data_IF_826169991597
#
_entry.id   IF_826169991597
#
_cell.length_a   1.000
_cell.length_b   1.000
_cell.length_c   1.000
_cell.angle_alpha   90.00
_cell.angle_beta   90.00
_cell.angle_gamma   90.00
#
_symmetry.space_group_name_H-M   'P 1'
#
loop_
_entity.id
_entity.type
_entity.pdbx_description
1 polymer ?
#
# COMPACT_ATOMS: atom_id res chain seq x y z
N UNK A 1 -14.30 -26.48 62.61
CA UNK A 1 -13.66 -26.93 61.24
C UNK A 1 -13.68 -25.50 60.53
N UNK A 2 -12.94 -24.65 60.69
CA UNK A 2 -12.62 -23.58 59.83
C UNK A 2 -11.74 -23.30 58.81
N UNK A 3 -12.46 -23.36 57.73
CA UNK A 3 -11.80 -22.96 56.10
C UNK A 3 -10.86 -21.61 56.14
N UNK A 4 -9.84 -22.22 55.96
CA UNK A 4 -8.96 -20.84 55.53
C UNK A 4 -9.07 -20.38 53.91
N UNK A 5 -9.24 -19.21 53.19
CA UNK A 5 -9.22 -18.94 52.04
C UNK A 5 -7.92 -18.50 51.43
N UNK A 6 -7.47 -19.80 50.20
CA UNK A 6 -6.55 -19.89 49.71
C UNK A 6 -6.32 -17.83 48.93
N UNK A 7 -5.12 -17.29 49.35
CA UNK A 7 -5.09 -16.00 48.59
C UNK A 7 -4.37 -16.10 46.98
N UNK A 8 -5.07 -15.86 45.94
CA UNK A 8 -4.64 -16.07 44.41
C UNK A 8 -3.57 -15.01 44.38
N UNK A 9 -2.37 -15.26 44.19
CA UNK A 9 -0.91 -14.19 43.73
C UNK A 9 -0.96 -13.85 42.28
N UNK A 10 -1.92 -13.14 41.67
CA UNK A 10 -1.57 -12.02 40.31
C UNK A 10 0.04 -12.40 40.18
N UNK A 11 0.55 -12.75 39.17
CA UNK A 11 1.56 -12.65 38.81
C UNK A 11 1.85 -10.85 38.17
N UNK A 12 2.66 -9.82 37.55
CA UNK A 12 2.52 -9.10 37.11
C UNK A 12 3.06 -9.22 36.08
N UNK A 13 2.25 -9.18 34.85
CA UNK A 13 2.63 -9.16 33.33
C UNK A 13 3.50 -8.02 33.11
N UNK A 14 4.96 -8.67 33.00
CA UNK A 14 6.24 -7.73 32.36
C UNK A 14 5.80 -7.50 31.05
N UNK A 15 5.80 -5.91 30.90
CA UNK A 15 5.85 -5.02 29.82
C UNK A 15 7.24 -5.42 29.04
N UNK A 16 6.77 -6.16 27.92
CA UNK A 16 7.53 -6.46 27.18
C UNK A 16 8.45 -5.04 26.65
N UNK A 17 9.63 -4.55 26.90
CA UNK A 17 10.46 -3.71 25.91
C UNK A 17 9.87 -3.00 24.84
N UNK A 18 9.91 -1.52 23.88
CA UNK A 18 9.81 -1.39 22.93
C UNK A 18 10.70 -1.95 22.16
N UNK A 19 10.36 -2.44 20.90
CA UNK A 19 11.52 -3.02 19.89
C UNK A 19 12.74 -1.66 19.72
N UNK A 20 13.85 -1.78 19.96
CA UNK A 20 14.76 -1.19 19.82
C UNK A 20 14.40 -0.15 18.30
N UNK A 21 15.06 1.19 18.30
CA UNK A 21 14.32 1.82 16.88
C UNK A 21 15.65 1.25 15.75
N UNK A 22 15.15 0.57 14.60
CA UNK A 22 15.65 0.07 14.02
C UNK A 22 16.38 1.17 13.21
N UNK A 23 18.01 1.55 13.51
CA UNK A 23 18.68 2.56 12.58
C UNK A 23 18.72 1.99 11.15
N UNK A 24 17.44 2.96 10.57
CA UNK A 24 17.49 3.28 8.83
C UNK A 24 18.87 3.63 8.41
N UNK A 25 19.87 2.74 8.45
CA UNK A 25 21.05 3.72 7.73
C UNK A 25 20.16 4.11 6.25
N UNK A 26 20.33 5.95 6.32
CA UNK A 26 19.92 6.61 5.43
C UNK A 26 20.84 6.26 4.48
N UNK A 27 20.29 5.36 3.25
CA UNK A 27 21.10 5.22 2.00
C UNK A 27 21.24 6.58 1.17
N UNK A 28 22.29 7.26 1.93
CA UNK A 28 22.85 9.04 0.99
C UNK A 28 22.56 8.16 -0.09
N UNK A 29 22.23 8.73 -1.26
CA UNK A 29 22.18 8.65 -2.60
C UNK A 29 23.66 9.54 -2.44
N UNK A 30 24.65 8.99 -2.57
CA UNK A 30 26.07 9.42 -3.39
C UNK A 30 25.47 9.14 -4.64
N UNK A 31 25.53 10.10 -5.59
CA UNK A 31 25.99 10.24 -6.85
C UNK A 31 27.16 10.23 -7.35
N UNK A 32 27.55 9.08 -6.99
CA UNK A 32 28.31 8.45 -8.18
C UNK A 32 28.21 8.61 -8.99
N UNK A 33 29.34 9.62 -9.92
CA UNK A 33 29.29 9.90 -11.22
C UNK A 33 29.53 8.70 -12.11
N UNK A 34 29.48 7.68 -12.11
CA UNK A 34 30.13 6.52 -12.82
C UNK A 34 28.68 5.83 -13.69
N UNK A 35 29.19 5.34 -14.93
CA UNK A 35 28.09 3.86 -15.27
C UNK A 35 27.60 4.44 -16.85
N UNK A 36 26.31 4.33 -17.34
CA UNK A 36 26.34 3.79 -18.66
C UNK A 36 26.05 5.77 -18.75
N UNK A 37 25.27 6.34 -18.31
CA UNK A 37 25.12 7.70 -18.62
C UNK A 37 26.20 8.69 -18.56
N UNK A 38 26.91 8.57 -17.59
CA UNK A 38 28.34 9.16 -17.26
C UNK A 38 28.33 8.56 -18.85
N UNK A 39 29.54 7.68 -18.86
CA UNK A 39 29.93 7.12 -20.83
C UNK A 39 29.21 7.97 -21.54
N UNK A 40 28.26 7.97 -21.69
CA UNK A 40 27.17 8.49 -23.32
C UNK A 40 27.38 9.93 -22.62
N UNK A 41 27.82 10.73 -21.77
CA UNK A 41 28.03 12.27 -21.80
C UNK A 41 29.42 12.72 -21.85
N UNK A 42 30.71 10.93 -22.54
CA UNK A 42 31.95 11.38 -22.68
C UNK A 42 31.79 11.61 -24.33
N UNK A 43 32.17 12.29 -24.60
CA UNK A 43 32.64 12.69 -26.44
C UNK A 43 33.33 11.91 -26.66
N UNK A 44 33.54 10.92 -27.80
CA UNK A 44 35.01 10.38 -28.19
C UNK A 44 36.54 10.87 -27.50
N UNK A 45 36.40 12.02 -27.92
CA UNK A 45 37.58 12.69 -27.77
C UNK A 45 38.26 12.23 -26.06
N UNK A 46 37.19 12.36 -24.92
CA UNK A 46 37.32 12.56 -23.75
C UNK A 46 37.31 10.60 -23.10
N UNK A 47 36.58 9.72 -23.70
CA UNK A 47 36.80 8.41 -23.75
C UNK A 47 38.03 7.65 -24.34
N UNK A 48 38.87 8.15 -25.61
CA UNK A 48 40.00 7.74 -25.40
C UNK A 48 40.87 8.45 -24.67
N UNK A 49 40.99 9.12 -23.47
CA UNK A 49 41.37 9.48 -22.53
C UNK A 49 41.50 8.59 -21.68
N UNK A 50 40.49 7.43 -21.09
CA UNK A 50 39.94 6.97 -20.33
C UNK A 50 41.00 5.76 -20.53
N UNK A 51 41.53 5.32 -21.75
CA UNK A 51 42.59 3.94 -21.88
C UNK A 51 44.21 4.54 -21.34
N UNK A 52 44.26 5.48 -20.86
CA UNK A 52 45.69 6.06 -20.14
C UNK A 52 46.02 5.65 -18.35
N UNK A 53 46.90 5.45 -18.48
CA UNK A 53 47.33 5.53 -16.60
C UNK A 53 47.38 4.10 -16.70
N UNK A 54 47.38 3.51 -14.84
CA UNK A 54 47.40 2.12 -14.18
C UNK A 54 45.92 1.49 -14.73
N UNK A 55 46.66 0.46 -14.82
CA UNK A 55 45.54 -0.97 -15.33
C UNK A 55 45.02 -1.38 -13.87
N UNK A 56 43.95 -1.81 -13.53
CA UNK A 56 43.39 -2.55 -12.87
C UNK A 56 43.44 -4.23 -13.27
N UNK A 57 43.53 -5.18 -12.16
CA UNK A 57 43.96 -6.00 -12.51
C UNK A 57 42.83 -7.41 -12.31
N UNK A 58 42.09 -8.09 -12.42
CA UNK A 58 41.16 -9.03 -11.93
C UNK A 58 41.39 -10.13 -11.65
N UNK A 59 41.28 -10.07 -9.96
CA UNK A 59 41.53 -11.49 -9.61
C UNK A 59 40.71 -12.47 -9.08
N UNK A 60 40.59 -13.93 -8.85
CA UNK A 60 39.60 -14.84 -8.51
C UNK A 60 39.75 -14.35 -6.77
N UNK A 61 38.80 -15.37 -6.27
CA UNK A 61 38.72 -14.95 -4.27
C UNK A 61 39.81 -15.03 -4.00
N UNK A 62 40.81 -16.14 -4.71
CA UNK A 62 42.34 -16.94 -3.97
C UNK A 62 43.29 -15.56 -4.71
N UNK A 63 43.18 -14.97 -4.92
CA UNK A 63 44.11 -13.85 -5.88
C UNK A 63 44.79 -13.86 -6.66
N UNK A 64 44.35 -14.88 -7.39
CA UNK A 64 45.01 -15.32 -8.68
C UNK A 64 44.38 -14.58 -9.72
N UNK A 65 45.52 -14.06 -10.92
CA UNK A 65 44.78 -13.20 -11.68
C UNK A 65 43.80 -14.11 -12.96
N UNK A 66 42.54 -13.53 -12.95
CA UNK A 66 41.84 -14.12 -14.08
C UNK A 66 42.69 -13.79 -15.55
N UNK A 67 42.69 -14.93 -16.43
CA UNK A 67 43.05 -14.45 -17.57
C UNK A 67 42.13 -14.73 -18.78
N UNK A 68 42.57 -13.63 -19.65
CA UNK A 68 41.65 -13.77 -20.77
C UNK A 68 41.56 -14.38 -21.52
N UNK A 69 42.86 -14.84 -22.07
CA UNK A 69 42.69 -16.08 -23.03
C UNK A 69 43.70 -17.00 -22.71
N UNK A 70 44.31 -17.38 -21.80
CA UNK A 70 44.66 -18.12 -20.60
C UNK A 70 45.69 -17.72 -21.11
N UNK A 71 46.67 -16.55 -21.28
CA UNK A 71 48.06 -16.02 -21.50
C UNK A 71 47.71 -14.84 -20.60
N UNK A 72 46.99 -13.66 -21.01
CA UNK A 72 47.04 -12.15 -20.87
C UNK A 72 46.37 -12.48 -19.65
N UNK A 73 46.65 -11.27 -18.49
CA UNK A 73 45.71 -11.11 -17.39
C UNK A 73 44.72 -10.20 -17.88
N UNK A 74 43.42 -10.82 -17.17
CA UNK A 74 41.92 -9.49 -17.47
C UNK A 74 42.38 -7.90 -16.96
N UNK A 75 43.03 -7.57 -17.77
CA UNK A 75 43.21 -6.07 -16.97
C UNK A 75 41.37 -4.64 -17.50
N UNK A 76 41.71 -3.65 -17.37
CA UNK A 76 41.08 -2.78 -17.55
C UNK A 76 41.81 -1.32 -16.90
N UNK A 77 41.97 -0.31 -17.84
CA UNK A 77 42.21 1.20 -17.11
C UNK A 77 41.21 1.68 -16.12
N UNK A 78 42.32 2.03 -15.18
CA UNK A 78 41.51 2.46 -13.64
C UNK A 78 40.93 3.58 -13.96
N UNK A 79 41.12 4.99 -15.00
CA UNK A 79 40.58 6.12 -15.39
C UNK A 79 38.94 5.40 -15.84
N UNK A 80 38.79 4.35 -16.59
CA UNK A 80 37.79 3.27 -17.35
C UNK A 80 37.13 2.76 -16.49
N UNK A 81 37.60 2.29 -15.61
CA UNK A 81 36.69 1.37 -14.67
C UNK A 81 35.88 1.92 -14.13
N UNK A 82 36.39 3.24 -13.10
CA UNK A 82 35.80 4.51 -12.11
C UNK A 82 34.83 5.04 -13.34
N UNK A 83 34.91 5.31 -14.54
CA UNK A 83 34.17 5.98 -15.46
C UNK A 83 32.77 4.92 -15.57
N UNK A 84 32.57 3.47 -15.38
CA UNK A 84 31.90 2.90 -15.36
C UNK A 84 31.50 2.24 -14.69
N UNK A 85 31.89 2.09 -13.64
CA UNK A 85 31.27 1.50 -12.14
C UNK A 85 30.88 2.33 -11.64
N UNK A 86 29.48 2.15 -10.99
CA UNK A 86 29.04 2.97 -9.60
C UNK A 86 30.06 2.51 -8.52
N UNK A 87 30.77 1.99 -8.34
CA UNK A 87 31.40 1.47 -6.92
C UNK A 87 32.96 1.59 -7.22
N UNK A 88 33.76 2.99 -7.37
CA UNK A 88 35.13 2.91 -7.73
C UNK A 88 36.03 2.43 -6.63
N UNK A 89 35.01 2.58 -5.48
CA UNK A 89 36.00 1.96 -4.21
C UNK A 89 36.33 0.19 -4.41
N UNK A 90 36.29 -0.14 -4.97
CA UNK A 90 35.92 -1.89 -5.26
C UNK A 90 37.32 -2.10 -6.06
N UNK A 91 38.24 -0.80 -6.23
CA UNK A 91 39.83 -1.29 -6.45
C UNK A 91 40.68 -0.85 -5.57
N UNK A 92 41.46 -2.48 -4.96
CA UNK A 92 42.21 -2.46 -3.77
C UNK A 92 43.27 -2.74 -3.86
N UNK A 93 44.81 -1.79 -3.93
CA UNK A 93 45.62 -1.86 -4.44
C UNK A 93 46.12 -2.45 -5.90
N UNK A 94 44.97 -1.56 -7.05
CA UNK A 94 45.34 -1.82 -8.08
C UNK A 94 44.71 -3.15 -8.85
N UNK A 95 44.05 -3.96 -7.88
CA UNK A 95 43.00 -5.11 -8.08
C UNK A 95 41.53 -5.02 -7.58
N UNK A 96 41.01 -5.86 -8.56
CA UNK A 96 39.74 -5.91 -8.26
C UNK A 96 39.32 -7.79 -8.07
N UNK A 97 38.83 -8.28 -6.66
CA UNK A 97 38.12 -9.30 -6.03
C UNK A 97 37.39 -9.55 -7.10
N UNK A 98 36.99 -10.68 -8.07
CA UNK A 98 36.19 -11.43 -7.92
C UNK A 98 35.50 -12.34 -7.56
N UNK A 99 34.04 -12.16 -6.54
CA UNK A 99 33.62 -13.39 -5.85
C UNK A 99 33.67 -14.74 -6.47
N UNK A 100 33.64 -15.53 -5.83
CA UNK A 100 33.24 -17.22 -6.24
C UNK A 100 32.37 -17.82 -6.89
N UNK A 101 30.81 -16.55 -7.05
CA UNK A 101 29.85 -16.99 -7.03
C UNK A 101 29.62 -16.28 -8.17
N UNK A 102 30.87 -15.93 -9.39
CA UNK A 102 30.44 -14.98 -10.39
C UNK A 102 31.22 -15.98 -12.04
N UNK A 103 30.23 -15.98 -12.38
CA UNK A 103 30.42 -16.44 -13.91
C UNK A 103 31.74 -15.88 -14.21
N UNK A 104 33.24 -16.35 -14.73
CA UNK A 104 34.38 -15.57 -15.16
C UNK A 104 34.38 -15.74 -16.17
N UNK A 105 33.35 -15.84 -17.23
CA UNK A 105 33.47 -15.93 -18.58
C UNK A 105 32.23 -14.43 -19.00
N UNK A 106 31.10 -14.37 -17.96
CA UNK A 106 30.26 -13.57 -17.79
C UNK A 106 31.21 -12.01 -17.55
N UNK A 107 32.61 -12.12 -16.90
CA UNK A 107 33.34 -10.95 -16.23
C UNK A 107 34.05 -10.75 -17.76
N UNK A 108 34.84 -11.64 -17.53
CA UNK A 108 35.24 -11.26 -19.32
C UNK A 108 34.80 -10.99 -20.36
N UNK A 109 33.65 -11.19 -20.44
CA UNK A 109 32.74 -10.69 -21.44
C UNK A 109 32.59 -9.06 -21.08
N UNK A 110 32.24 -9.08 -20.19
CA UNK A 110 31.49 -7.53 -19.90
C UNK A 110 32.76 -6.48 -19.41
N UNK A 111 34.21 -7.00 -19.23
CA UNK A 111 35.27 -5.92 -19.39
C UNK A 111 35.57 -5.54 -20.69
N UNK A 112 35.59 -7.05 -21.84
CA UNK A 112 35.88 -6.82 -23.03
C UNK A 112 35.14 -5.42 -23.94
N UNK A 113 33.59 -5.95 -23.98
CA UNK A 113 32.58 -5.03 -23.89
C UNK A 113 32.85 -3.51 -23.48
N UNK A 114 33.01 -3.33 -22.08
CA UNK A 114 33.76 -1.53 -21.20
C UNK A 114 34.89 -0.99 -22.38
N UNK A 115 35.81 -2.31 -22.22
CA UNK A 115 37.63 -1.76 -22.77
C UNK A 115 36.81 -1.00 -24.74
N UNK A 116 36.17 -1.83 -25.09
CA UNK A 116 35.30 -1.51 -26.77
C UNK A 116 34.36 0.02 -26.36
N UNK A 117 33.89 0.04 -25.65
CA UNK A 117 33.09 1.37 -25.60
C UNK A 117 33.86 2.61 -25.72
N UNK A 118 35.67 2.26 -25.36
CA UNK A 118 36.52 3.75 -26.09
C UNK A 118 36.61 4.30 -27.24
N UNK A 119 36.64 3.33 -27.76
CA UNK A 119 36.63 3.55 -29.17
C UNK A 119 35.17 3.59 -30.22
N UNK A 120 33.77 2.80 -29.75
CA UNK A 120 32.94 3.24 -30.26
C UNK A 120 32.47 4.51 -30.54
N UNK A 121 31.78 4.96 -31.39
CA UNK A 121 30.92 6.25 -31.51
C UNK A 121 30.07 6.53 -30.84
N UNK A 122 29.13 5.24 -30.83
CA UNK A 122 27.68 5.32 -29.03
C UNK A 122 28.21 4.47 -28.24
N UNK A 123 27.95 4.95 -27.07
CA UNK A 123 27.64 4.59 -25.79
C UNK A 123 26.23 3.47 -25.82
N UNK A 124 26.08 2.33 -26.06
CA UNK A 124 24.91 2.09 -25.90
C UNK A 124 24.74 0.67 -24.98
N UNK A 125 23.35 0.45 -24.06
CA UNK A 125 23.09 -0.64 -23.57
C UNK A 125 23.60 -2.23 -24.05
N UNK A 126 23.87 -2.53 -23.06
CA UNK A 126 24.53 -3.92 -23.49
C UNK A 126 23.34 -5.19 -24.36
N UNK A 127 23.87 -5.44 -25.55
CA UNK A 127 22.24 -6.44 -26.10
C UNK A 127 21.86 -7.43 -25.43
N UNK A 128 20.58 -8.03 -25.45
CA UNK A 128 19.82 -9.24 -24.86
C UNK A 128 20.53 -10.30 -25.95
N UNK A 129 20.99 -11.41 -25.47
CA UNK A 129 21.66 -12.48 -26.09
C UNK A 129 20.74 -13.41 -26.53
N UNK A 130 19.73 -13.56 -25.69
CA UNK A 130 18.46 -14.06 -26.16
C UNK A 130 18.93 -15.71 -25.15
N UNK A 131 19.64 -15.70 -24.57
CA UNK A 131 20.18 -17.38 -23.41
C UNK A 131 20.21 -16.55 -22.67
N UNK A 132 19.20 -16.89 -21.61
CA UNK A 132 18.60 -16.71 -20.30
C UNK A 132 19.58 -16.84 -19.37
N UNK A 133 20.38 -18.10 -18.97
CA UNK A 133 21.36 -18.30 -17.86
C UNK A 133 22.80 -17.38 -18.53
N UNK A 134 22.89 -17.02 -19.67
CA UNK A 134 24.40 -16.36 -20.05
C UNK A 134 23.69 -14.75 -19.81
N UNK A 135 22.49 -14.26 -20.19
CA UNK A 135 22.05 -12.79 -19.68
C UNK A 135 22.05 -12.45 -18.40
N UNK A 136 21.62 -13.89 -17.46
CA UNK A 136 21.13 -13.63 -15.94
C UNK A 136 22.89 -13.77 -15.23
N UNK A 137 23.72 -14.32 -15.93
CA UNK A 137 25.37 -14.18 -15.56
C UNK A 137 25.52 -12.91 -15.59
N UNK A 138 25.44 -13.03 -16.52
CA UNK A 138 25.98 -10.73 -17.09
C UNK A 138 25.72 -9.94 -16.18
N UNK A 139 24.19 -10.20 -16.17
CA UNK A 139 23.68 -8.71 -15.09
C UNK A 139 24.20 -8.90 -13.87
N UNK A 140 24.13 -10.46 -13.19
CA UNK A 140 25.20 -10.73 -12.04
C UNK A 140 26.56 -9.85 -11.55
N UNK A 141 27.42 -10.42 -12.73
CA UNK A 141 28.82 -9.90 -13.00
C UNK A 141 28.59 -8.46 -13.09
N UNK A 142 27.77 -7.62 -13.84
CA UNK A 142 27.62 -6.14 -13.91
C UNK A 142 27.20 -5.89 -12.48
N UNK A 143 26.31 -6.12 -11.89
CA UNK A 143 25.88 -5.69 -10.48
C UNK A 143 27.37 -5.97 -9.54
N UNK A 144 28.10 -6.71 -9.27
CA UNK A 144 28.89 -7.25 -8.40
C UNK A 144 29.74 -6.31 -8.97
N UNK A 145 30.08 -5.33 -10.11
CA UNK A 145 31.52 -4.44 -10.77
C UNK A 145 30.38 -3.47 -10.26
N UNK A 146 29.67 -3.02 -10.22
CA UNK A 146 29.12 -2.13 -10.24
C UNK A 146 28.66 -1.19 -11.76
N UNK A 147 28.67 -2.28 -12.24
CA UNK A 147 28.31 -1.88 -13.99
C UNK A 147 26.98 -2.16 -14.50
N UNK A 148 25.66 -2.34 -13.47
CA UNK A 148 24.66 -2.97 -13.32
C UNK A 148 24.10 -2.01 -14.54
N UNK A 149 23.86 -0.76 -14.59
CA UNK A 149 23.49 0.40 -15.34
C UNK A 149 23.63 -0.14 -17.07
N UNK A 150 24.74 -0.89 -17.12
CA UNK A 150 24.82 -1.38 -18.75
C UNK A 150 23.80 -2.61 -18.94
N UNK A 151 23.33 -3.12 -17.83
CA UNK A 151 22.55 -4.20 -18.12
C UNK A 151 21.50 -4.52 -17.67
N UNK A 152 21.09 -3.61 -16.81
CA UNK A 152 19.19 -3.25 -16.59
C UNK A 152 18.42 -3.61 -17.29
N UNK A 153 18.34 -3.37 -18.64
CA UNK A 153 17.11 -3.10 -19.34
C UNK A 153 17.29 -4.67 -19.60
N UNK A 154 18.76 -5.82 -19.87
CA UNK A 154 18.10 -7.20 -19.76
C UNK A 154 17.51 -7.94 -18.64
N UNK A 155 18.11 -7.32 -17.08
CA UNK A 155 17.68 -7.52 -16.26
C UNK A 155 15.99 -7.28 -16.41
N UNK A 156 15.36 -6.45 -16.42
CA UNK A 156 13.61 -5.67 -16.85
C UNK A 156 13.33 -6.60 -17.56
N UNK A 157 13.99 -7.35 -18.79
CA UNK A 157 13.54 -8.43 -19.76
C UNK A 157 12.95 -9.38 -19.51
N UNK A 158 14.02 -10.11 -18.76
CA UNK A 158 14.01 -11.38 -17.82
C UNK A 158 12.67 -10.95 -16.49
N UNK A 159 12.93 -9.81 -16.25
CA UNK A 159 11.90 -9.86 -14.86
C UNK A 159 10.33 -9.84 -15.81
N UNK A 160 10.26 -8.94 -16.64
CA UNK A 160 8.71 -8.59 -17.00
C UNK A 160 8.85 -10.00 -17.56
N UNK A 161 9.44 -11.06 -18.01
CA UNK A 161 9.11 -12.20 -18.60
C UNK A 161 8.53 -12.89 -17.89
N UNK A 162 9.32 -13.08 -16.72
CA UNK A 162 8.72 -14.31 -15.69
C UNK A 162 7.69 -13.84 -14.80
N UNK A 163 7.43 -12.38 -14.79
CA UNK A 163 6.07 -11.83 -14.04
C UNK A 163 4.84 -12.18 -14.42
N UNK A 164 4.79 -12.63 -16.40
CA UNK A 164 3.91 -12.84 -16.88
C UNK A 164 3.38 -14.23 -17.51
N UNK A 165 4.81 -15.15 -17.75
CA UNK A 165 4.71 -16.19 -18.41
C UNK A 165 5.66 -17.43 -17.37
N UNK A 166 5.02 -18.67 -17.17
CA UNK A 166 5.33 -19.75 -16.55
C UNK A 166 6.98 -20.26 -17.46
N UNK A 167 8.32 -19.93 -16.87
CA UNK A 167 9.46 -20.32 -17.62
C UNK A 167 9.56 -21.77 -18.00
N UNK A 168 10.15 -22.17 -19.21
CA UNK A 168 10.04 -23.34 -19.38
C UNK A 168 11.55 -24.23 -18.11
N UNK A 169 10.95 -25.26 -18.35
CA UNK A 169 11.73 -26.32 -17.15
C UNK A 169 13.76 -25.89 -16.80
N UNK A 170 13.87 -25.70 -18.28
CA UNK A 170 15.75 -25.50 -18.55
C UNK A 170 15.90 -23.99 -17.79
N UNK A 171 15.11 -22.88 -18.12
CA UNK A 171 15.23 -21.66 -17.48
C UNK A 171 14.88 -22.08 -15.84
N UNK A 172 13.82 -22.48 -15.62
CA UNK A 172 13.79 -22.41 -14.23
C UNK A 172 15.17 -23.34 -13.34
N UNK A 173 15.78 -24.34 -13.61
CA UNK A 173 16.37 -25.12 -13.85
C UNK A 173 17.79 -24.01 -13.46
N UNK A 174 18.20 -23.47 -15.01
CA UNK A 174 19.27 -21.67 -15.03
C UNK A 174 19.34 -21.11 -13.69
N UNK A 175 17.98 -20.80 -13.69
CA UNK A 175 17.77 -19.52 -12.57
C UNK A 175 18.11 -20.17 -11.40
N UNK A 176 17.48 -21.33 -11.00
CA UNK A 176 17.36 -22.20 -9.37
C UNK A 176 19.01 -21.78 -9.11
N UNK A 177 19.75 -22.39 -10.02
CA UNK A 177 21.44 -22.66 -9.88
C UNK A 177 22.28 -21.26 -9.48
N UNK A 178 21.48 -20.10 -10.07
CA UNK A 178 22.51 -18.60 -9.81
C UNK A 178 21.45 -18.35 -8.41
N UNK A 179 22.84 -18.19 -7.85
CA UNK A 179 22.92 -18.00 -6.28
C UNK A 179 23.78 -16.71 -6.00
N UNK A 180 23.17 -15.42 -6.59
CA UNK A 180 23.44 -14.18 -6.53
C UNK A 180 22.08 -13.01 -6.77
N UNK A 181 22.90 -12.04 -6.03
CA UNK A 181 21.42 -10.95 -5.64
C UNK A 181 20.57 -10.57 -6.91
N UNK A 182 20.91 -10.37 -7.74
CA UNK A 182 20.26 -10.88 -9.29
C UNK A 182 19.14 -11.67 -9.31
N UNK A 183 20.00 -12.68 -9.65
CA UNK A 183 19.45 -14.23 -9.90
C UNK A 183 18.53 -14.25 -8.58
N UNK A 184 18.79 -14.10 -7.58
CA UNK A 184 17.70 -14.20 -6.37
C UNK A 184 16.58 -13.69 -6.31
N UNK A 185 16.58 -12.20 -6.77
CA UNK A 185 15.39 -11.67 -7.45
C UNK A 185 14.59 -11.97 -8.46
N UNK A 186 15.00 -12.62 -9.62
CA UNK A 186 14.22 -13.12 -10.60
C UNK A 186 14.01 -14.43 -10.45
N UNK A 187 14.53 -15.38 -9.28
CA UNK A 187 14.33 -16.42 -8.66
C UNK A 187 12.52 -16.01 -8.04
N UNK A 188 12.53 -14.96 -7.23
CA UNK A 188 11.67 -15.11 -6.35
C UNK A 188 10.81 -14.54 -6.82
N UNK A 189 10.75 -14.09 -8.06
CA UNK A 189 9.71 -13.28 -9.36
C UNK A 189 8.95 -14.68 -9.97
N UNK A 190 9.78 -15.50 -10.33
CA UNK A 190 9.46 -16.76 -11.01
C UNK A 190 8.45 -17.54 -10.18
N UNK A 191 9.22 -17.48 -9.16
CA UNK A 191 8.85 -18.93 -7.92
C UNK A 191 7.30 -18.37 -7.04
N UNK A 192 7.18 -17.05 -7.30
CA UNK A 192 6.10 -16.35 -7.46
C UNK A 192 4.77 -16.39 -8.24
N UNK A 193 5.34 -16.31 -9.96
CA UNK A 193 4.38 -16.46 -10.62
C UNK A 193 3.93 -17.73 -10.91
N UNK A 194 4.94 -18.89 -10.77
CA UNK A 194 4.38 -20.42 -10.78
C UNK A 194 3.16 -20.43 -9.31
N UNK A 195 3.41 -20.09 -8.05
CA UNK A 195 2.87 -20.72 -7.05
C UNK A 195 1.59 -20.00 -7.51
N UNK A 196 1.40 -19.00 -7.77
CA UNK A 196 -0.06 -17.87 -8.13
C UNK A 196 -0.58 -19.22 -9.08
N UNK A 197 0.00 -19.26 -10.52
CA UNK A 197 -0.92 -19.90 -11.09
C UNK A 197 -1.07 -21.32 -10.72
N UNK A 198 -0.26 -21.86 -10.14
CA UNK A 198 -0.73 -23.46 -9.24
C UNK A 198 -1.71 -23.35 -8.47
N UNK A 199 -1.94 -21.96 -7.46
CA UNK A 199 -3.26 -21.50 -6.38
C UNK A 199 -3.98 -21.10 -7.59
N UNK A 200 -4.40 -20.58 -8.67
CA UNK A 200 -5.49 -20.22 -9.53
C UNK A 200 -6.07 -21.78 -10.95
N UNK A 201 -5.03 -22.03 -10.45
CA UNK A 201 -5.03 -23.41 -10.78
C UNK A 201 -5.28 -23.61 -12.31
N UNK A 202 -4.53 -22.27 -12.87
CA UNK A 202 -4.06 -22.29 -14.32
C UNK A 202 -3.18 -22.89 -15.06
N UNK A 203 -2.38 -23.50 -14.80
CA UNK A 203 -1.04 -23.77 -14.84
C UNK A 203 -1.25 -25.64 -15.72
N UNK A 204 -1.32 -25.42 -17.07
CA UNK A 204 -1.42 -26.79 -18.11
C UNK A 204 -0.36 -27.61 -17.42
N UNK A 205 -1.23 -28.76 -16.55
CA UNK A 205 -0.80 -30.21 -16.35
C UNK A 205 0.14 -29.81 -14.83
N UNK A 206 -0.63 -29.30 -14.01
CA UNK A 206 -0.01 -28.55 -12.81
C UNK A 206 0.39 -29.73 -11.69
N UNK A 207 -0.35 -30.68 -11.91
CA UNK A 207 -0.50 -32.30 -10.83
C UNK A 207 0.73 -32.22 -11.18
N UNK A 208 1.43 -32.93 -12.71
CA UNK A 208 2.17 -33.54 -12.64
C UNK A 208 3.74 -32.33 -12.70
N UNK A 209 4.13 -31.44 -12.50
CA UNK A 209 4.20 -30.40 -12.26
C UNK A 209 4.95 -30.75 -10.75
N UNK A 210 3.68 -30.69 -9.93
CA UNK A 210 3.94 -30.81 -8.69
C UNK A 210 4.63 -32.18 -8.15
N UNK A 211 3.98 -33.20 -8.78
CA UNK A 211 4.23 -35.11 -8.73
C UNK A 211 5.82 -35.05 -9.03
N UNK A 212 5.87 -34.65 -10.19
CA UNK A 212 7.15 -35.28 -11.03
C UNK A 212 8.55 -33.93 -11.09
N UNK A 213 8.19 -32.84 -11.08
CA UNK A 213 9.28 -31.82 -11.04
C UNK A 213 9.62 -31.30 -10.29
N UNK A 214 8.96 -30.69 -9.37
CA UNK A 214 9.02 -29.58 -8.07
C UNK A 214 9.47 -30.81 -7.03
N UNK A 215 9.64 -32.46 -6.88
CA UNK A 215 10.98 -32.51 -6.00
C UNK A 215 12.07 -33.20 -6.37
N UNK A 216 12.40 -32.64 -7.87
CA UNK A 216 13.78 -32.55 -8.43
C UNK A 216 14.54 -30.98 -7.95
N UNK A 217 13.55 -30.37 -7.14
CA UNK A 217 14.24 -28.78 -6.98
C UNK A 217 13.76 -28.42 -6.06
N UNK A 218 14.34 -28.43 -4.55
CA UNK A 218 13.67 -28.61 -3.28
C UNK A 218 13.36 -26.73 -3.13
N UNK A 219 14.45 -25.97 -3.75
CA UNK A 219 14.23 -24.82 -3.45
C UNK A 219 12.98 -24.14 -3.92
N UNK A 220 12.71 -24.11 -5.31
CA UNK A 220 11.71 -24.03 -5.56
C UNK A 220 10.81 -24.59 -5.17
N UNK A 221 10.22 -25.38 -4.65
CA UNK A 221 9.45 -26.30 -3.71
C UNK A 221 9.07 -25.72 -2.46
N UNK A 222 10.62 -25.19 -1.45
CA UNK A 222 10.10 -24.40 -0.80
C UNK A 222 9.65 -22.97 -0.58
N UNK A 223 9.86 -22.12 -2.10
CA UNK A 223 9.67 -21.10 -2.43
C UNK A 223 8.12 -21.27 -2.87
N UNK A 224 7.82 -22.30 -3.69
CA UNK A 224 6.58 -22.31 -3.74
C UNK A 224 5.46 -22.32 -2.84
N UNK A 225 5.61 -23.05 -1.57
CA UNK A 225 5.08 -23.51 -0.53
C UNK A 225 5.17 -22.17 0.59
N UNK A 226 6.21 -21.07 0.37
CA UNK A 226 5.44 -19.91 1.33
C UNK A 226 4.95 -18.97 0.72
N UNK A 227 4.96 -18.72 -0.75
CA UNK A 227 3.93 -18.26 -1.64
C UNK A 227 2.56 -18.63 -1.18
N UNK A 228 2.26 -20.02 -1.51
CA UNK A 228 1.21 -20.57 -1.15
C UNK A 228 0.53 -20.45 0.03
N UNK A 229 1.08 -20.64 1.52
CA UNK A 229 1.23 -20.15 2.66
C UNK A 229 0.60 -18.66 2.70
N UNK A 230 1.14 -17.48 2.09
CA UNK A 230 0.67 -16.27 1.87
C UNK A 230 0.18 -15.91 1.17
N UNK A 231 -0.80 -16.74 0.27
CA UNK A 231 -1.64 -16.50 -0.22
C UNK A 231 -2.97 -16.95 0.21
N UNK A 232 -3.23 -17.94 1.21
CA UNK A 232 -4.15 -18.74 2.04
C UNK A 232 -4.64 -17.91 3.16
N UNK A 233 -3.09 -17.21 3.92
CA UNK A 233 -3.51 -15.77 4.49
C UNK A 233 -3.87 -14.79 3.89
N UNK A 234 -3.69 -14.76 2.76
CA UNK A 234 -3.83 -13.25 1.90
C UNK A 234 -5.63 -13.44 2.00
N UNK A 235 -6.37 -15.04 1.40
CA UNK A 235 -7.63 -15.21 1.51
C UNK A 235 -8.20 -15.20 2.42
N UNK A 236 -7.91 -15.36 3.66
CA UNK A 236 -8.36 -15.45 4.78
C UNK A 236 -8.93 -14.11 5.29
N UNK A 237 -8.06 -12.91 5.13
CA UNK A 237 -7.64 -11.76 5.81
C UNK A 237 -8.58 -11.31 4.71
N UNK A 238 -9.05 -11.39 3.39
CA UNK A 238 -10.08 -11.32 2.65
C UNK A 238 -11.53 -11.83 3.07
N UNK A 239 -11.55 -12.65 3.15
CA UNK A 239 -12.87 -13.18 3.49
C UNK A 239 -13.19 -12.80 4.79
N UNK A 240 -12.58 -12.37 6.03
CA UNK A 240 -12.51 -11.28 7.16
C UNK A 240 -13.29 -9.95 7.06
N UNK A 241 -12.42 -9.70 5.77
CA UNK A 241 -13.01 -7.93 5.12
C UNK A 241 -14.24 -7.68 5.29
N UNK A 242 -14.57 -8.96 4.00
CA UNK A 242 -16.03 -8.83 3.26
C UNK A 242 -16.77 -8.84 4.25
N UNK A 243 -16.85 -9.97 5.25
CA UNK A 243 -17.59 -10.30 6.16
C UNK A 243 -17.93 -9.20 7.35
N UNK A 244 -16.48 -8.61 7.68
CA UNK A 244 -17.01 -7.40 8.51
C UNK A 244 -17.68 -6.19 7.35
N UNK A 245 -17.16 -6.09 6.32
CA UNK A 245 -18.00 -4.69 5.49
C UNK A 245 -19.42 -5.52 5.09
N UNK A 246 -20.10 -6.48 5.16
CA UNK A 246 -21.03 -7.14 5.38
C UNK A 246 -21.59 -6.84 6.24
N UNK A 247 -21.11 -7.39 7.24
CA UNK A 247 -22.10 -6.40 8.96
C UNK A 247 -22.04 -5.21 8.87
N UNK A 248 -21.03 -4.51 8.68
CA UNK A 248 -21.06 -2.85 8.85
C UNK A 248 -22.27 -2.24 7.75
N UNK A 249 -22.71 -2.75 6.78
CA UNK A 249 -23.78 -2.46 5.75
C UNK A 249 -25.06 -2.73 6.43
N UNK A 250 -25.34 -3.96 7.10
CA UNK A 250 -26.08 -4.45 7.79
C UNK A 250 -26.49 -3.82 8.61
N UNK A 251 -26.08 -3.22 9.58
CA UNK A 251 -25.78 -2.44 10.82
C UNK A 251 -26.35 -1.49 10.23
N UNK A 252 -25.71 -0.82 9.17
CA UNK A 252 -26.28 0.96 8.59
C UNK A 252 -27.45 0.56 8.06
N UNK A 253 -28.03 -0.55 7.31
CA UNK A 253 -29.08 -0.83 6.88
C UNK A 253 -30.22 -0.67 8.14
N UNK A 254 -30.06 -1.40 9.20
CA UNK A 254 -31.03 -1.54 10.00
C UNK A 254 -31.01 -0.40 10.94
N UNK A 255 -30.32 0.67 11.35
CA UNK A 255 -29.99 1.92 11.71
C UNK A 255 -30.69 3.06 10.59
N UNK A 256 -31.11 2.72 9.63
CA UNK A 256 -31.72 3.85 8.74
C UNK A 256 -32.86 3.45 8.89
N UNK A 257 -33.19 1.94 8.89
CA UNK A 257 -35.04 1.60 8.73
C UNK A 257 -35.65 2.13 10.09
N UNK A 258 -34.59 1.80 11.31
CA UNK A 258 -35.12 2.55 12.62
C UNK A 258 -35.45 4.13 12.72
N UNK A 259 -34.14 4.73 12.12
CA UNK A 259 -34.24 5.97 12.29
C UNK A 259 -35.26 6.52 11.21
N UNK A 260 -35.76 5.94 10.09
CA UNK A 260 -36.72 6.13 9.75
C UNK A 260 -38.67 6.15 10.11
N UNK A 261 -38.47 5.51 10.64
CA UNK A 261 -39.44 5.03 12.04
C UNK A 261 -39.60 5.67 13.21
N UNK A 262 -38.44 6.19 13.48
CA UNK A 262 -38.69 7.57 14.45
C UNK A 262 -38.91 8.27 13.88
N UNK A 263 -38.44 8.98 12.69
CA UNK A 263 -38.62 10.27 11.91
C UNK A 263 -40.32 10.62 11.81
N UNK A 264 -41.33 8.77 11.45
CA UNK A 264 -42.04 9.26 10.71
C UNK A 264 -43.28 8.69 12.19
N UNK A 265 -42.36 8.13 13.32
CA UNK A 265 -43.19 8.63 14.48
C UNK A 265 -43.47 10.35 14.90
N UNK A 266 -42.24 10.68 15.15
CA UNK A 266 -41.84 12.27 15.54
C UNK A 266 -43.30 13.10 14.71
N UNK A 267 -42.95 12.65 13.57
CA UNK A 267 -43.82 13.53 12.50
C UNK A 267 -45.31 13.31 12.46
N UNK A 268 -45.89 12.35 13.29
CA UNK A 268 -47.05 11.62 13.40
C UNK A 268 -47.29 12.71 14.69
N UNK A 269 -46.58 12.05 15.42
CA UNK A 269 -47.30 13.20 17.13
C UNK A 269 -46.95 14.61 17.11
N UNK A 270 -45.79 15.11 16.04
CA UNK A 270 -46.10 16.98 15.75
C UNK A 270 -47.26 16.97 15.53
N UNK A 271 -47.83 16.04 14.05
CA UNK A 271 -49.02 16.29 13.50
C UNK A 271 -50.28 16.40 14.47
N UNK A 272 -50.02 15.61 15.28
CA UNK A 272 -51.25 15.85 16.52
C UNK A 272 -51.26 16.89 17.64
N UNK A 273 -50.21 16.80 18.20
CA UNK A 273 -49.61 18.27 18.86
C UNK A 273 -50.43 19.42 18.23
N UNK A 274 -49.79 19.85 16.53
CA UNK A 274 -50.59 21.05 15.88
C UNK A 274 -52.12 20.80 15.54
N UNK A 275 -52.52 19.82 15.72
CA UNK A 275 -53.99 19.73 15.71
C UNK A 275 -54.52 20.04 17.55
N UNK A 276 -54.34 19.91 18.30
CA UNK A 276 -54.96 19.89 19.34
C UNK A 276 -54.43 21.48 19.73
N UNK A 277 -53.26 21.87 19.24
CA UNK A 277 -53.06 23.05 19.45
C UNK A 277 -54.09 24.29 18.55
N UNK A 278 -54.13 23.75 17.58
CA UNK A 278 -54.86 24.65 16.28
C UNK A 278 -56.57 24.33 16.92
N UNK A 279 -56.55 23.18 17.44
CA UNK A 279 -58.38 23.23 18.41
C UNK A 279 -58.43 23.94 19.44
N UNK A 280 -57.36 24.43 20.30
CA UNK A 280 -57.61 25.29 21.39
C UNK A 280 -57.43 26.89 21.20
N UNK A 281 -56.29 27.55 20.35
CA UNK A 281 -56.50 28.30 19.98
C UNK A 281 -57.89 28.79 19.39
N UNK A 282 -58.43 27.71 18.65
CA UNK A 282 -60.07 28.25 18.02
C UNK A 282 -60.63 28.13 19.18
N UNK A 283 -61.04 27.59 19.89
CA UNK A 283 -61.71 27.69 21.37
C UNK A 283 -61.45 29.33 22.12
N UNK A 284 -59.98 29.72 22.04
CA UNK A 284 -59.41 30.81 22.41
C UNK A 284 -59.63 31.89 22.15
N UNK A 285 -59.79 32.01 20.72
CA UNK A 285 -59.88 33.18 19.89
C UNK A 285 -62.21 33.22 20.14
N UNK A 286 -62.50 31.85 19.77
CA UNK A 286 -64.22 32.40 20.16
C UNK A 286 -64.49 32.72 21.20
N UNK A 287 -63.67 32.29 22.58
CA UNK A 287 -63.97 32.73 23.59
C UNK A 287 -63.55 34.22 23.43
N UNK A 288 -62.53 34.79 23.50
CA UNK A 288 -61.64 36.25 22.88
C UNK A 288 -62.84 37.18 21.81
N UNK A 289 -63.45 36.69 21.15
CA UNK A 289 -64.73 37.35 19.92
C UNK A 289 -66.20 37.67 21.34
N UNK A 290 -66.01 36.40 21.87
CA UNK A 290 -67.40 36.69 22.69
C UNK A 290 -67.05 37.55 23.81
N UNK A 291 -66.18 37.56 24.31
CA UNK A 291 -65.57 38.80 25.40
C UNK A 291 -65.54 39.92 24.94
N UNK A 292 -64.94 40.31 23.44
CA UNK A 292 -65.23 41.78 23.17
C UNK A 292 -66.15 41.84 22.54
N UNK A 293 -67.03 40.71 22.05
CA UNK A 293 -68.97 41.50 22.01
C UNK A 293 -69.39 41.91 23.26
N UNK A 294 -69.61 41.26 24.10
CA UNK A 294 -69.97 41.75 25.97
C UNK A 294 -69.08 42.78 26.14
N UNK A 295 -67.65 43.11 25.93
CA UNK A 295 -66.92 44.57 25.92
C UNK A 295 -67.82 45.43 25.44
N UNK A 296 -68.25 45.44 24.33
CA UNK A 296 -68.61 46.43 23.28
C UNK A 296 -69.83 46.60 23.63
N UNK A 297 -70.87 45.75 24.28
CA UNK A 297 -72.30 45.85 24.37
C UNK A 297 -72.39 46.72 25.74
N UNK A 298 -71.00 45.73 26.52
CA UNK A 298 -71.55 46.59 27.93
C UNK A 298 -71.18 48.28 28.13
N UNK A 299 -70.25 49.08 27.43
CA UNK A 299 -69.80 49.90 27.26
C UNK A 299 -70.41 50.91 26.61
N UNK A 300 -71.24 50.29 25.69
CA UNK A 300 -72.40 50.73 25.06
C UNK A 300 -73.34 51.29 26.19
N UNK A 301 -74.22 49.97 26.48
CA UNK A 301 -75.10 50.17 27.83
C UNK A 301 -74.56 51.08 28.84
N UNK A 302 -73.54 51.34 29.22
CA UNK A 302 -72.98 52.22 30.51
C UNK A 302 -72.88 53.42 30.08
N UNK A 303 -72.62 54.01 28.75
CA UNK A 303 -72.65 55.30 28.25
C UNK A 303 -74.06 56.12 28.33
N UNK A 304 -75.00 54.63 27.69
CA UNK A 304 -76.66 55.11 27.79
C UNK A 304 -77.48 55.03 29.20
N UNK A 305 -76.64 54.79 30.15
CA UNK A 305 -77.18 54.60 30.96
C UNK A 305 -78.20 53.37 31.51
N UNK A 306 -78.15 52.25 30.92
CA UNK A 306 -78.64 51.26 30.64
C UNK A 306 -78.48 50.27 32.03
N UNK A 307 -79.32 50.03 32.81
CA UNK A 307 -78.83 48.82 34.08
C UNK A 307 -78.81 47.42 33.81
N UNK A 308 -79.22 47.70 32.59
CA UNK A 308 -79.96 45.67 32.22
C UNK A 308 -78.95 45.02 31.30
N UNK A 309 -77.80 44.79 32.61
CA UNK A 309 -76.68 43.45 31.71
C UNK A 309 -77.03 42.09 31.40
N UNK A 310 -76.39 41.51 30.42
CA UNK A 310 -76.51 39.97 30.57
C UNK A 310 -75.36 39.36 31.48
N UNK A 311 -75.08 38.40 32.04
CA UNK A 311 -74.17 37.54 32.44
C UNK A 311 -73.10 37.29 32.18
N UNK A 312 -72.91 37.66 30.66
CA UNK A 312 -71.70 37.94 29.99
C UNK A 312 -71.22 38.91 30.20
N UNK A 313 -71.60 40.34 30.10
CA UNK A 313 -71.52 41.32 30.21
C UNK A 313 -70.70 41.89 31.76
N UNK A 314 -71.99 41.39 32.02
CA UNK A 314 -71.32 41.61 34.03
C UNK A 314 -69.83 40.65 34.56
N UNK A 315 -70.15 39.98 33.85
CA UNK A 315 -68.98 38.60 33.90
C UNK A 315 -67.28 39.94 33.42
N UNK A 316 -67.47 40.15 32.26
CA UNK A 316 -66.52 41.64 31.71
C UNK A 316 -66.11 42.56 32.54
N UNK A 317 -67.40 43.50 33.04
CA UNK A 317 -67.14 44.19 33.85
C UNK A 317 -66.84 43.81 35.60
N UNK A 318 -67.16 42.43 36.52
CA UNK A 318 -66.28 42.26 37.23
C UNK A 318 -64.69 41.98 36.94
N UNK A 319 -64.42 41.66 35.82
CA UNK A 319 -62.95 40.92 35.65
C UNK A 319 -62.46 41.84 34.88
N UNK A 320 -62.84 43.35 34.19
CA UNK A 320 -61.79 43.98 33.71
C UNK A 320 -61.90 45.25 34.67
N UNK A 321 -63.10 45.99 35.29
CA UNK A 321 -62.81 47.15 35.64
C UNK A 321 -63.45 47.05 37.06
N UNK A 322 -63.14 45.65 37.46
CA UNK A 322 -63.52 45.17 39.19
C UNK A 322 -64.86 45.93 40.07
N UNK A 323 -66.05 45.98 39.35
CA UNK A 323 -67.34 46.34 39.38
C UNK A 323 -68.56 45.58 38.99
N UNK A 324 -69.31 45.25 40.74
CA UNK A 324 -70.04 44.56 40.25
C UNK A 324 -71.39 44.69 39.52
N UNK A 325 -71.80 44.90 39.08
CA UNK A 325 -73.21 45.20 38.23
C UNK A 325 -74.39 44.24 38.19
N UNK A 326 -75.80 44.30 38.39
CA UNK A 326 -76.83 43.46 38.70
C UNK A 326 -77.19 42.65 37.00
N UNK A 327 -76.98 41.51 37.20
CA UNK A 327 -77.09 41.05 35.72
C UNK A 327 -78.79 41.03 35.64
N UNK A 328 -79.38 41.21 34.27
CA UNK A 328 -80.93 40.86 34.34
C UNK A 328 -81.20 40.07 34.75
N UNK A 329 -82.00 39.25 35.64
CA UNK A 329 -82.60 38.05 35.32
C UNK A 329 -84.09 38.10 34.44
N UNK A 330 -83.84 37.42 33.54
CA UNK A 330 -84.41 36.76 32.48
C UNK A 330 -85.41 35.61 33.38
#
# INVERSE_FOLDING_TARGET
MVSTPMMSTSVPSAKNPPPAPVVQVAIGQRTTAGGLEHMRKLGLLRRSWLNRGLMVQFVDSKGQNIKLDGRNALQMPLLLFKAVSSQPELVFAGKVTIPDNLDTSSVKFLIACMNSLITRSRVDPLAVRNDTLRDIKLCSAADALGMGTFTQHIFNTYYKRFSNVVPTSTNIDAITNIRTPQGDKLFSQMAYTIAKKLWDEELENGEDFKRHYLPTNPRLEASIAEWTTKFELKATRHAEFEKREAARWERARKAAETNLREEKYYKEVAALEKKDAAAEAKKHAEKHEKEKAAGASYREKKRNGTKDFTFAEAQYAYKYEGVRVPVKSG
#
